data_IF_403823135552
#
_entry.id   IF_403823135552
#
_cell.length_a   1.000
_cell.length_b   1.000
_cell.length_c   1.000
_cell.angle_alpha   90.00
_cell.angle_beta   90.00
_cell.angle_gamma   90.00
#
_symmetry.space_group_name_H-M   'P 1'
#
loop_
_entity.id
_entity.type
_entity.pdbx_description
1 polymer ?
#
# COMPACT_ATOMS: atom_id res chain seq x y z
N UNK A 1 -15.32 1.60 -73.13
CA UNK A 1 -14.23 0.52 -72.39
C UNK A 1 -13.34 1.69 -71.55
N UNK A 2 -14.02 1.37 -70.03
CA UNK A 2 -13.52 2.28 -69.13
C UNK A 2 -12.67 1.71 -68.47
N UNK A 3 -11.25 1.53 -68.45
CA UNK A 3 -10.20 0.85 -67.92
C UNK A 3 -10.11 2.01 -65.77
N UNK A 4 -10.99 0.99 -64.94
CA UNK A 4 -10.55 1.13 -63.95
C UNK A 4 -9.58 0.83 -63.39
N UNK A 5 -8.39 1.38 -63.17
CA UNK A 5 -7.20 1.86 -62.30
C UNK A 5 -7.06 0.93 -61.11
N UNK A 6 -6.84 -0.15 -60.81
CA UNK A 6 -6.79 -0.51 -59.32
C UNK A 6 -5.51 0.68 -58.80
N UNK A 7 -5.80 0.92 -57.48
CA UNK A 7 -4.31 1.87 -57.00
C UNK A 7 -3.91 0.89 -55.87
N UNK A 8 -3.10 0.04 -56.85
CA UNK A 8 -1.70 -0.72 -55.78
C UNK A 8 -1.04 0.14 -54.87
N UNK A 9 -0.73 0.48 -54.11
CA UNK A 9 -0.40 1.82 -53.22
C UNK A 9 -0.92 2.07 -51.76
N UNK A 10 -1.41 1.13 -50.77
CA UNK A 10 -1.54 1.48 -49.33
C UNK A 10 -1.48 0.13 -48.66
N UNK A 11 -0.51 -0.93 -48.47
CA UNK A 11 -0.48 -1.69 -47.93
C UNK A 11 1.24 -1.79 -46.87
N UNK A 12 2.30 -0.85 -47.61
CA UNK A 12 3.09 -0.81 -46.90
C UNK A 12 3.01 -0.06 -45.88
N UNK A 13 2.32 1.07 -45.44
CA UNK A 13 2.34 1.91 -44.32
C UNK A 13 2.11 1.13 -43.15
N UNK A 14 1.34 0.12 -42.92
CA UNK A 14 0.39 -0.48 -41.79
C UNK A 14 1.38 -1.20 -40.72
N UNK A 15 2.59 -1.62 -41.22
CA UNK A 15 3.57 -2.70 -40.57
C UNK A 15 4.05 -1.26 -39.71
N UNK A 16 3.36 -0.91 -38.74
CA UNK A 16 4.32 -0.22 -37.40
C UNK A 16 4.45 -1.37 -36.46
N UNK A 17 5.46 -1.86 -36.56
CA UNK A 17 6.46 -2.59 -35.47
C UNK A 17 5.60 -2.02 -34.25
N UNK A 18 4.56 -2.72 -33.81
CA UNK A 18 4.09 -2.28 -32.20
C UNK A 18 5.00 -3.00 -31.61
N UNK A 19 6.40 -1.76 -31.28
CA UNK A 19 7.44 -1.97 -30.48
C UNK A 19 6.75 -2.48 -29.25
N UNK A 20 7.36 -3.59 -28.89
CA UNK A 20 7.02 -4.40 -27.88
C UNK A 20 7.47 -3.67 -27.00
N UNK A 21 6.14 -2.95 -26.12
CA UNK A 21 6.95 -2.17 -24.49
C UNK A 21 7.56 -3.22 -23.43
N UNK A 22 8.34 -3.18 -23.03
CA UNK A 22 9.07 -4.18 -22.27
C UNK A 22 8.25 -4.27 -21.09
N UNK A 23 7.88 -5.62 -20.12
CA UNK A 23 6.66 -5.50 -18.96
C UNK A 23 7.48 -4.69 -18.07
N UNK A 24 8.18 -4.45 -17.63
CA UNK A 24 9.03 -3.22 -16.89
C UNK A 24 8.38 -1.74 -16.98
N UNK A 25 8.84 -1.42 -18.23
CA UNK A 25 8.43 -0.31 -18.41
C UNK A 25 6.25 0.06 -18.24
N UNK A 26 5.83 -1.13 -18.80
CA UNK A 26 4.24 -1.24 -18.42
C UNK A 26 4.55 -0.83 -17.00
N UNK A 27 4.92 -2.19 -16.21
CA UNK A 27 4.78 -1.48 -14.74
C UNK A 27 5.00 -0.36 -14.44
N UNK A 28 6.15 0.26 -14.60
CA UNK A 28 6.51 1.28 -14.04
C UNK A 28 5.67 2.54 -14.73
N UNK A 29 5.08 2.51 -15.55
CA UNK A 29 3.37 3.62 -15.75
C UNK A 29 2.57 2.75 -15.27
N UNK A 30 2.41 1.86 -14.80
CA UNK A 30 1.36 1.43 -13.63
C UNK A 30 1.74 2.19 -12.28
N UNK A 31 2.69 2.15 -12.07
CA UNK A 31 2.85 3.06 -10.75
C UNK A 31 2.78 3.83 -10.51
N UNK A 32 3.51 4.86 -11.64
CA UNK A 32 3.46 6.18 -11.90
C UNK A 32 2.00 6.95 -11.85
N UNK A 33 1.42 6.00 -12.39
CA UNK A 33 -0.31 6.60 -12.79
C UNK A 33 -0.84 5.90 -11.60
N UNK A 34 -0.31 5.25 -10.40
CA UNK A 34 -1.68 4.82 -9.66
C UNK A 34 -2.69 6.05 -9.28
N UNK A 35 -3.85 5.13 -8.97
CA UNK A 35 -4.90 6.29 -8.45
C UNK A 35 -4.73 6.79 -7.66
N UNK A 36 -4.54 8.00 -6.85
CA UNK A 36 -4.76 8.78 -6.05
C UNK A 36 -4.92 8.35 -4.80
N UNK A 37 -6.49 8.00 -4.91
CA UNK A 37 -7.07 7.01 -3.39
C UNK A 37 -5.87 6.07 -3.47
N UNK A 38 -5.38 5.34 -4.02
CA UNK A 38 -4.91 3.88 -3.40
C UNK A 38 -3.19 4.78 -3.10
N UNK A 39 -2.85 5.52 -3.46
CA UNK A 39 -1.71 6.22 -2.67
C UNK A 39 -2.00 6.75 -1.28
N UNK A 40 -3.14 7.53 -1.15
CA UNK A 40 -3.34 8.04 -0.27
C UNK A 40 -4.16 6.75 0.95
N UNK A 41 -4.16 6.27 0.42
CA UNK A 41 -4.50 4.73 1.64
C UNK A 41 -3.58 3.61 2.33
N UNK A 42 -2.23 4.28 1.39
CA UNK A 42 -1.08 3.06 1.69
C UNK A 42 -0.51 4.26 2.38
N UNK A 43 -0.55 5.78 2.02
CA UNK A 43 0.43 6.53 3.01
C UNK A 43 -0.52 6.86 4.18
N UNK A 44 -1.75 6.54 4.49
CA UNK A 44 -2.45 6.87 5.20
C UNK A 44 -2.00 5.69 6.65
N UNK A 45 -1.85 4.04 6.11
CA UNK A 45 -1.73 3.00 6.62
C UNK A 45 -0.24 3.51 7.28
N UNK A 46 0.48 3.76 6.62
CA UNK A 46 2.02 3.87 6.81
C UNK A 46 1.82 4.90 8.06
N UNK A 47 1.20 6.14 7.66
CA UNK A 47 1.28 7.31 8.72
C UNK A 47 0.86 6.38 10.49
N UNK A 48 -0.01 5.39 10.34
CA UNK A 48 -0.57 5.00 11.33
C UNK A 48 0.66 3.83 11.70
N UNK A 49 0.94 3.03 10.74
CA UNK A 49 2.09 2.16 11.43
C UNK A 49 3.40 3.29 12.24
N UNK A 50 3.84 4.26 11.34
CA UNK A 50 4.99 5.13 12.01
C UNK A 50 4.84 5.50 13.36
N UNK A 51 3.25 6.19 13.66
CA UNK A 51 2.93 6.71 15.19
C UNK A 51 2.89 5.46 16.22
N UNK A 52 1.93 4.22 15.56
CA UNK A 52 1.91 3.27 16.41
C UNK A 52 3.85 2.74 16.96
N UNK A 53 4.46 2.32 15.88
CA UNK A 53 5.36 1.98 16.36
C UNK A 53 6.12 3.06 16.99
N UNK A 54 6.63 4.39 17.24
CA UNK A 54 7.18 4.89 17.95
C UNK A 54 6.30 4.65 19.40
N UNK A 55 4.85 4.68 19.71
CA UNK A 55 4.34 4.09 20.75
C UNK A 55 4.79 3.04 21.84
N UNK A 56 5.05 2.39 20.68
CA UNK A 56 5.53 1.41 21.19
C UNK A 56 7.14 0.88 21.47
N UNK A 57 7.68 1.50 21.18
CA UNK A 57 8.87 1.74 21.06
C UNK A 57 9.08 2.84 22.16
N UNK A 58 8.92 4.09 22.68
CA UNK A 58 8.48 4.92 23.93
C UNK A 58 8.40 3.59 25.38
N UNK A 59 6.90 3.14 24.76
CA UNK A 59 6.54 2.11 25.91
C UNK A 59 7.94 0.78 26.34
N UNK A 60 8.73 0.39 24.96
CA UNK A 60 9.67 -0.61 25.08
C UNK A 60 10.68 -0.14 26.49
N UNK A 61 11.17 1.25 25.43
CA UNK A 61 12.40 2.17 26.35
C UNK A 61 12.05 2.77 27.97
N UNK A 62 10.75 2.55 28.18
CA UNK A 62 10.02 3.15 29.45
C UNK A 62 10.47 1.80 30.30
N UNK A 63 9.82 0.65 29.77
CA UNK A 63 10.34 -0.48 30.42
C UNK A 63 11.62 -1.28 30.97
N UNK A 64 12.22 -1.00 29.93
CA UNK A 64 13.66 -1.35 29.87
C UNK A 64 14.32 -0.09 30.64
N UNK A 65 13.91 0.73 31.12
CA UNK A 65 14.42 1.93 31.46
C UNK A 65 14.25 1.85 33.22
N UNK A 66 13.92 0.50 33.44
CA UNK A 66 13.32 0.29 34.65
C UNK A 66 12.08 1.29 35.32
N UNK A 67 11.01 1.82 34.34
CA UNK A 67 9.66 2.53 34.51
C UNK A 67 9.13 1.31 35.17
N UNK A 68 8.29 1.55 36.91
CA UNK A 68 7.28 0.24 37.07
C UNK A 68 5.59 0.75 36.80
N UNK A 69 5.51 0.42 35.44
CA UNK A 69 4.01 0.71 34.60
C UNK A 69 3.03 -0.22 35.37
N UNK A 70 2.03 0.35 35.96
CA UNK A 70 0.89 -0.18 36.20
C UNK A 70 0.34 -1.10 35.02
N UNK A 71 0.11 -2.80 35.83
CA UNK A 71 -0.64 -3.64 35.20
C UNK A 71 0.92 -5.19 34.26
N UNK A 72 2.33 -4.32 34.73
CA UNK A 72 3.50 -5.28 34.75
C UNK A 72 3.68 -5.24 33.55
N UNK A 73 4.66 -5.83 32.64
CA UNK A 73 4.88 -6.14 31.54
C UNK A 73 3.61 -6.59 30.16
N UNK A 74 3.11 -5.85 29.75
CA UNK A 74 2.54 -5.56 28.93
C UNK A 74 2.64 -5.09 27.15
N UNK A 75 4.03 -5.72 27.00
CA UNK A 75 5.23 -5.80 25.73
C UNK A 75 4.64 -6.28 24.58
N UNK A 76 3.61 -7.69 25.13
CA UNK A 76 3.08 -8.09 23.98
C UNK A 76 1.82 -8.09 23.55
N UNK A 77 0.73 -7.68 25.03
CA UNK A 77 -0.46 -6.52 24.44
C UNK A 77 -0.69 -5.78 23.83
N UNK A 78 0.40 -4.06 23.97
CA UNK A 78 0.89 -3.35 22.86
C UNK A 78 1.36 -3.98 21.57
N UNK A 79 2.24 -4.87 21.49
CA UNK A 79 2.94 -5.75 20.46
C UNK A 79 1.07 -6.09 19.59
N UNK A 80 0.69 -6.38 19.75
CA UNK A 80 -0.52 -7.52 19.62
C UNK A 80 -1.70 -6.16 18.98
N UNK A 81 -1.66 -4.82 20.18
CA UNK A 81 -2.98 -4.08 20.09
C UNK A 81 -2.55 -2.74 18.99
N UNK A 82 -1.16 -2.98 18.25
CA UNK A 82 0.00 -1.96 17.46
C UNK A 82 -0.46 -2.88 16.10
N UNK A 83 -0.49 -3.76 15.91
CA UNK A 83 -1.03 -5.03 14.87
C UNK A 83 -2.16 -4.76 13.96
N UNK A 84 -3.24 -4.81 15.71
CA UNK A 84 -4.52 -5.01 15.13
C UNK A 84 -5.15 -3.51 14.73
N UNK A 85 -4.61 -2.24 15.19
CA UNK A 85 -4.77 -0.74 15.47
C UNK A 85 -4.05 -0.43 13.58
N UNK A 86 -3.48 -1.15 13.48
CA UNK A 86 -2.47 -0.76 11.77
C UNK A 86 -3.64 -1.26 11.19
N UNK A 87 -3.64 -2.70 11.20
CA UNK A 87 -4.47 -3.59 9.98
C UNK A 87 -5.94 -2.84 10.14
N UNK A 88 -6.47 -3.05 10.96
CA UNK A 88 -7.63 -2.16 11.24
C UNK A 88 -7.89 -0.64 10.05
N UNK A 89 -6.95 0.33 10.52
CA UNK A 89 -6.91 1.76 9.66
C UNK A 89 -6.71 1.32 8.44
N UNK A 90 -5.67 0.12 7.94
CA UNK A 90 -5.54 0.53 6.41
C UNK A 90 -6.69 -0.29 6.11
N UNK A 91 -7.55 -1.33 6.53
CA UNK A 91 -8.81 -1.80 5.96
C UNK A 91 -10.05 -0.79 5.77
N UNK A 92 -10.09 -0.25 6.99
CA UNK A 92 -10.81 1.05 6.92
C UNK A 92 -10.51 2.48 6.34
N UNK A 93 -9.94 2.50 5.92
CA UNK A 93 -9.00 3.58 5.48
C UNK A 93 -9.37 3.01 3.37
N UNK A 94 -8.88 2.03 3.51
CA UNK A 94 -8.97 2.04 2.43
C UNK A 94 -10.40 1.13 1.87
N UNK A 95 -11.35 0.95 2.78
CA UNK A 95 -12.79 0.68 2.04
C UNK A 95 -13.52 1.97 2.39
N UNK A 96 -12.86 3.02 2.86
CA UNK A 96 -13.35 4.95 2.39
C UNK A 96 -13.39 5.41 1.72
N UNK A 97 -11.99 5.14 0.84
CA UNK A 97 -11.28 6.31 -0.17
C UNK A 97 -11.17 5.29 -1.26
N UNK A 98 -11.28 3.93 -1.67
CA UNK A 98 -11.08 3.14 -2.68
C UNK A 98 -12.52 2.57 -3.65
N UNK A 99 -13.21 3.53 -3.64
CA UNK A 99 -14.44 2.60 -4.27
C UNK A 99 -14.54 2.00 -5.60
N UNK A 100 -15.55 1.41 -5.63
CA UNK A 100 -15.40 0.65 -6.78
C UNK A 100 -16.42 0.39 -7.92
N UNK A 101 -16.22 0.76 -9.07
CA UNK A 101 -17.14 0.89 -10.29
C UNK A 101 -17.92 -0.61 -9.99
N UNK A 102 -19.46 -0.58 -9.94
CA UNK A 102 -19.83 -1.70 -10.14
C UNK A 102 -20.17 -1.90 -11.53
N UNK A 103 -20.14 -2.92 -12.32
CA UNK A 103 -20.33 -3.28 -13.70
C UNK A 103 -21.11 -3.14 -14.47
N UNK A 104 -22.54 -2.00 -13.71
CA UNK A 104 -23.12 -1.39 -14.63
C UNK A 104 -23.37 0.23 -14.62
N UNK A 105 -22.03 0.79 -14.69
CA UNK A 105 -21.89 1.71 -15.23
C UNK A 105 -21.72 3.35 -13.99
N UNK A 106 -22.95 3.19 -13.23
CA UNK A 106 -22.68 4.51 -12.12
C UNK A 106 -22.59 4.73 -10.95
N UNK A 107 -23.67 3.35 -10.30
CA UNK A 107 -23.26 3.30 -9.21
C UNK A 107 -21.69 2.71 -8.35
N UNK A 108 -21.53 3.54 -7.21
CA UNK A 108 -20.15 3.41 -6.57
C UNK A 108 -20.51 3.11 -5.39
N UNK A 109 -20.06 1.22 -5.42
CA UNK A 109 -20.42 0.93 -4.11
C UNK A 109 -18.97 0.55 -3.31
N UNK A 110 -19.48 0.40 -2.36
CA UNK A 110 -18.68 0.55 -1.31
C UNK A 110 -18.34 -1.09 -0.80
N UNK A 111 -17.32 -1.96 -1.27
CA UNK A 111 -17.23 -3.13 -1.39
C UNK A 111 -16.39 -4.02 -0.21
N UNK A 112 -16.55 -4.83 0.17
CA UNK A 112 -15.66 -5.68 1.20
C UNK A 112 -14.54 -5.83 0.78
N UNK A 113 -14.51 -6.04 -0.91
CA UNK A 113 -13.10 -6.50 -1.41
C UNK A 113 -12.33 -5.51 -1.49
N UNK A 114 -12.29 -4.47 -1.51
CA UNK A 114 -11.72 -3.15 -0.53
C UNK A 114 -10.98 -3.04 0.82
N UNK A 115 -11.59 -3.64 1.52
CA UNK A 115 -11.73 -3.90 2.81
C UNK A 115 -10.25 -4.74 3.16
N UNK A 116 -10.46 -6.01 1.95
CA UNK A 116 -9.93 -6.98 2.23
C UNK A 116 -8.44 -6.64 1.30
N UNK A 117 -8.41 -5.82 0.56
CA UNK A 117 -6.83 -5.83 -0.39
C UNK A 117 -6.30 -4.13 0.60
N UNK A 118 -6.93 -3.56 1.57
CA UNK A 118 -6.66 -2.84 2.45
C UNK A 118 -5.41 -3.58 3.50
N UNK A 119 -6.33 -4.58 4.20
CA UNK A 119 -5.78 -5.31 5.25
C UNK A 119 -4.22 -6.00 4.60
N UNK A 120 -4.83 -6.85 3.29
CA UNK A 120 -3.06 -7.16 2.45
C UNK A 120 -2.19 -6.07 2.63
N UNK A 121 -2.36 -5.08 2.01
CA UNK A 121 -1.26 -4.32 2.16
C UNK A 121 -1.06 -3.64 3.41
N UNK A 122 -1.51 -3.59 4.50
CA UNK A 122 -1.54 -3.12 5.18
C UNK A 122 -0.09 -4.06 6.20
N UNK A 123 -0.41 -5.15 6.01
CA UNK A 123 0.27 -6.77 6.84
C UNK A 123 2.02 -6.16 6.26
N UNK A 124 2.52 -6.26 5.02
CA UNK A 124 3.78 -5.75 4.93
C UNK A 124 4.28 -4.73 5.66
N UNK A 125 3.81 -3.12 5.75
CA UNK A 125 3.70 -2.15 6.17
C UNK A 125 4.28 -2.27 7.39
N UNK A 126 3.04 -2.88 8.30
CA UNK A 126 3.30 -2.97 9.74
C UNK A 126 4.26 -3.92 9.72
N UNK A 127 4.42 -4.87 9.40
CA UNK A 127 5.48 -5.59 9.51
C UNK A 127 7.43 -5.32 9.12
N UNK A 128 7.35 -4.31 8.77
CA UNK A 128 8.21 -3.18 7.94
C UNK A 128 8.80 -2.44 9.01
N UNK A 129 7.26 -1.41 9.13
CA UNK A 129 7.80 -0.48 10.36
C UNK A 129 8.26 -1.36 11.79
N UNK A 130 7.47 -2.50 11.82
CA UNK A 130 7.86 -2.81 13.46
C UNK A 130 9.62 -3.38 13.43
N UNK A 131 10.20 -3.90 12.33
CA UNK A 131 11.54 -4.37 12.30
C UNK A 131 12.24 -2.78 11.95
N UNK A 132 12.31 -2.43 11.61
CA UNK A 132 13.14 -0.57 11.35
C UNK A 132 12.81 -0.42 12.48
N UNK A 133 12.06 -0.47 13.70
CA UNK A 133 11.79 0.15 14.87
C UNK A 133 12.70 -0.82 16.12
N UNK A 134 12.60 -2.08 15.93
CA UNK A 134 13.05 -2.56 16.45
C UNK A 134 14.75 -3.16 16.19
N UNK A 135 14.86 -3.59 15.19
CA UNK A 135 16.40 -3.73 14.73
C UNK A 135 17.26 -2.67 14.72
N UNK A 136 16.64 -1.65 13.78
CA UNK A 136 16.87 0.09 13.57
C UNK A 136 17.14 0.70 14.89
N UNK A 137 16.20 1.24 14.90
CA UNK A 137 15.79 2.28 15.80
C UNK A 137 16.20 2.10 17.38
N UNK A 138 15.59 1.10 17.79
CA UNK A 138 15.76 0.39 19.15
C UNK A 138 17.57 0.71 19.46
N UNK A 139 18.24 -0.11 18.92
CA UNK A 139 19.64 -0.29 19.25
C UNK A 139 20.40 1.34 18.86
N UNK A 140 20.16 2.45 17.84
CA UNK A 140 20.60 3.01 17.69
C UNK A 140 20.79 3.83 19.14
N UNK A 141 19.02 3.79 19.63
CA UNK A 141 19.10 5.08 21.10
C UNK A 141 19.39 4.16 22.21
N UNK A 142 19.60 2.83 22.29
CA UNK A 142 20.17 1.97 23.71
C UNK A 142 21.58 2.13 23.17
N UNK A 143 22.57 2.64 22.39
CA UNK A 143 23.70 2.83 22.14
C UNK A 143 24.65 1.47 22.01
N UNK A 144 23.99 0.01 21.13
CA UNK A 144 24.65 -1.04 20.92
C UNK A 144 24.21 -1.14 19.18
#
# INVERSE_FOLDING_TARGET
MTSRGTPAGSSAAEVRVARRRSPVEVRWRQFRNAPRPVVRAVASSLVVAVIGGILYLAYDLAIAGGVDLPGGDLRLLFLAGYVVVVLAAGSFVTWLIVPQPTGSGTRVVRSPWSAALGLFAAIPICYLVLVLVLEVIKPILIGR
#
